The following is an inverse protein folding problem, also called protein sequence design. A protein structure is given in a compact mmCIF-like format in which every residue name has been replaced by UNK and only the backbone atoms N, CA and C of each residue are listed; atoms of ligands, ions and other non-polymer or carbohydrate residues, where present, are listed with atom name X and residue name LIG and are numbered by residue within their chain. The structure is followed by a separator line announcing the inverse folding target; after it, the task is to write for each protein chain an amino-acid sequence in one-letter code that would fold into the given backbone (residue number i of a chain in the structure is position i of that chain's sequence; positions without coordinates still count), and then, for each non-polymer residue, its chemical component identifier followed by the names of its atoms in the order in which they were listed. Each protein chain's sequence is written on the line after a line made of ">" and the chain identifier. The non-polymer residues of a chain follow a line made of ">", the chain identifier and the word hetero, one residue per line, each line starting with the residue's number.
data_IF_840392907198
#
_entry.id   IF_840392907198
#
_cell.length_a   1.000
_cell.length_b   1.000
_cell.length_c   1.000
_cell.angle_alpha   90.00
_cell.angle_beta   90.00
_cell.angle_gamma   90.00
#
_symmetry.space_group_name_H-M   'P 1'
#
loop_
_entity.id
_entity.type
_entity.pdbx_description
1 polymer ?
#
# COMPACT_ATOMS: atom_id res chain seq x y z
N UNK A 1 -15.88 -15.84 1.14
CA UNK A 1 -14.45 -15.25 0.46
C UNK A 1 -13.55 -14.68 1.78
N UNK A 2 -12.78 -15.54 1.74
CA UNK A 2 -11.82 -16.53 2.78
C UNK A 2 -10.43 -14.84 2.78
N UNK A 3 -10.83 -14.18 3.79
CA UNK A 3 -9.88 -13.07 4.09
C UNK A 3 -8.71 -13.82 4.00
N UNK A 4 -7.49 -13.19 3.56
CA UNK A 4 -6.03 -13.72 4.14
C UNK A 4 -6.03 -14.33 5.62
N UNK A 5 -6.17 -15.54 5.15
CA UNK A 5 -5.14 -15.62 6.73
C UNK A 5 -4.52 -15.33 7.33
N UNK A 6 -4.35 -14.70 8.60
CA UNK A 6 -3.30 -13.78 9.47
C UNK A 6 -1.95 -14.86 9.49
N UNK A 7 -0.67 -14.67 8.40
CA UNK A 7 0.36 -15.13 8.43
C UNK A 7 0.91 -14.44 9.34
N UNK A 8 0.39 -14.83 10.58
CA UNK A 8 1.20 -14.10 12.17
C UNK A 8 3.21 -14.22 12.39
N UNK A 9 3.51 -14.86 10.78
CA UNK A 9 4.78 -13.96 10.80
C UNK A 9 5.35 -12.81 10.13
N UNK A 10 5.27 -12.09 11.82
CA UNK A 10 6.14 -10.60 11.62
C UNK A 10 7.36 -10.44 10.22
N UNK A 11 7.85 -11.31 10.04
CA UNK A 11 8.73 -11.84 9.18
C UNK A 11 8.44 -11.21 7.90
N UNK A 12 9.57 -10.28 7.43
CA UNK A 12 9.46 -9.89 5.96
C UNK A 12 10.05 -10.80 5.09
N UNK A 13 10.28 -11.81 5.55
CA UNK A 13 10.42 -13.43 4.79
C UNK A 13 8.99 -14.14 4.90
N UNK A 14 7.80 -14.14 4.55
CA UNK A 14 6.81 -14.85 4.84
C UNK A 14 7.53 -15.91 3.94
N UNK A 15 7.28 -17.74 4.84
CA UNK A 15 7.62 -18.66 3.97
C UNK A 15 7.53 -19.10 2.79
N UNK A 16 8.51 -18.60 1.70
CA UNK A 16 8.56 -19.20 0.44
C UNK A 16 7.89 -20.50 -0.33
N UNK A 17 7.10 -20.38 -0.71
CA UNK A 17 6.50 -21.49 -1.49
C UNK A 17 6.78 -21.63 -2.76
N UNK A 18 6.91 -22.63 -3.39
CA UNK A 18 7.26 -23.04 -4.71
C UNK A 18 6.18 -21.64 -5.69
N UNK A 19 5.07 -22.18 -4.98
CA UNK A 19 4.01 -21.19 -5.30
C UNK A 19 3.97 -19.78 -5.71
N UNK A 20 4.62 -19.15 -4.79
CA UNK A 20 4.89 -17.96 -4.42
C UNK A 20 5.61 -17.02 -5.47
N UNK A 21 6.98 -17.87 -5.57
CA UNK A 21 8.12 -17.99 -6.30
C UNK A 21 7.56 -18.20 -7.82
N UNK A 22 7.12 -19.20 -8.46
CA UNK A 22 5.97 -19.19 -9.58
C UNK A 22 5.41 -17.92 -10.07
N UNK A 23 4.07 -17.54 -9.04
CA UNK A 23 3.60 -15.95 -9.56
C UNK A 23 4.29 -14.76 -9.26
N UNK A 24 5.37 -14.82 -8.67
CA UNK A 24 6.75 -13.44 -8.88
C UNK A 24 6.93 -13.60 -10.35
N UNK A 25 7.31 -15.19 -10.53
CA UNK A 25 7.90 -15.28 -12.39
C UNK A 25 6.65 -14.62 -13.20
N UNK A 26 5.52 -15.13 -12.68
CA UNK A 26 4.30 -14.72 -13.97
C UNK A 26 3.88 -13.09 -13.81
N UNK A 27 4.25 -12.57 -12.39
CA UNK A 27 4.01 -10.98 -12.37
C UNK A 27 4.92 -10.20 -13.24
N UNK A 28 6.59 -10.82 -13.32
CA UNK A 28 7.42 -10.37 -13.87
C UNK A 28 7.04 -10.66 -15.31
N UNK A 29 6.69 -11.61 -16.47
CA UNK A 29 6.63 -11.64 -17.32
C UNK A 29 4.99 -11.03 -17.96
N UNK A 30 4.64 -10.83 -17.24
CA UNK A 30 3.34 -9.83 -17.74
C UNK A 30 3.37 -8.59 -17.73
N UNK A 31 4.32 -7.96 -16.81
CA UNK A 31 4.84 -6.97 -16.64
C UNK A 31 5.28 -6.08 -17.87
N UNK A 32 6.46 -7.53 -18.09
CA UNK A 32 7.26 -6.69 -19.56
C UNK A 32 6.30 -7.51 -20.51
N UNK A 33 5.92 -7.74 -20.67
CA UNK A 33 4.88 -8.49 -21.85
C UNK A 33 3.96 -7.35 -21.92
N UNK A 34 3.30 -6.66 -21.27
CA UNK A 34 2.26 -5.44 -21.45
C UNK A 34 3.13 -4.35 -21.64
N UNK A 35 4.55 -4.35 -21.61
CA UNK A 35 5.05 -3.26 -21.64
C UNK A 35 5.50 -3.47 -23.41
N UNK A 36 5.58 -4.43 -23.97
CA UNK A 36 6.09 -4.88 -25.45
C UNK A 36 5.37 -4.37 -25.98
N UNK A 37 3.79 -5.08 -25.80
CA UNK A 37 2.76 -4.65 -26.14
C UNK A 37 1.91 -3.04 -26.54
N UNK A 38 2.53 -2.67 -25.60
CA UNK A 38 2.06 -1.56 -25.68
C UNK A 38 2.98 0.19 -26.56
N UNK A 39 4.45 -0.49 -26.53
CA UNK A 39 4.92 0.52 -27.35
C UNK A 39 4.65 -0.51 -28.87
N UNK A 40 4.44 -1.28 -29.15
CA UNK A 40 4.42 -2.46 -30.73
C UNK A 40 2.97 -1.00 -31.21
N UNK A 41 2.14 -0.92 -30.28
CA UNK A 41 1.04 -0.51 -30.68
C UNK A 41 0.77 1.08 -30.57
N UNK A 42 1.67 1.80 -30.00
CA UNK A 42 2.08 3.29 -29.43
C UNK A 42 3.20 3.40 -29.29
N UNK A 43 3.97 3.45 -30.35
CA UNK A 43 5.45 3.97 -30.28
C UNK A 43 6.31 4.69 -28.97
N UNK A 44 5.18 6.49 -28.96
CA UNK A 44 5.74 7.37 -27.92
C UNK A 44 5.06 6.65 -26.48
N UNK A 45 4.49 5.45 -26.34
CA UNK A 45 4.85 5.04 -24.98
C UNK A 45 6.59 4.41 -24.74
N UNK A 46 6.88 4.77 -25.28
CA UNK A 46 8.48 3.82 -25.57
C UNK A 46 8.60 5.42 -24.31
N UNK A 47 8.33 6.37 -24.34
CA UNK A 47 8.62 7.56 -23.85
C UNK A 47 8.74 7.46 -21.76
N UNK A 48 9.72 7.52 -21.56
CA UNK A 48 9.97 6.60 -19.88
C UNK A 48 8.86 6.92 -19.15
N UNK A 49 8.36 8.16 -19.20
CA UNK A 49 7.59 8.72 -18.49
C UNK A 49 5.78 8.20 -19.00
N UNK A 50 5.56 7.41 -19.27
CA UNK A 50 4.48 6.96 -20.06
C UNK A 50 4.78 5.17 -19.31
N UNK A 51 5.98 4.56 -19.97
CA UNK A 51 6.51 3.84 -19.11
C UNK A 51 6.38 3.00 -18.00
N UNK A 52 6.67 4.03 -16.95
CA UNK A 52 6.49 3.66 -15.53
C UNK A 52 4.89 3.52 -15.13
N UNK A 53 3.83 4.52 -15.29
CA UNK A 53 2.77 4.48 -15.41
C UNK A 53 2.08 3.02 -15.87
N UNK A 54 2.79 2.75 -16.57
CA UNK A 54 2.19 1.03 -17.84
C UNK A 54 2.58 0.25 -17.05
N UNK A 55 3.85 -0.33 -17.10
CA UNK A 55 4.62 -1.05 -15.86
C UNK A 55 4.55 -0.94 -15.03
N UNK A 56 4.14 0.07 -14.18
CA UNK A 56 4.09 0.14 -12.63
C UNK A 56 2.98 -0.92 -12.36
N UNK A 57 2.30 -1.52 -13.04
CA UNK A 57 1.20 -2.08 -12.50
C UNK A 57 0.95 -3.09 -12.25
N UNK A 58 1.42 -4.08 -12.80
CA UNK A 58 1.89 -5.34 -12.03
C UNK A 58 2.67 -5.13 -10.77
N UNK A 59 3.91 -4.26 -11.33
CA UNK A 59 4.63 -4.52 -10.04
C UNK A 59 4.05 -3.92 -8.74
N UNK A 60 3.46 -2.96 -9.11
CA UNK A 60 2.57 -2.32 -7.40
C UNK A 60 1.73 -3.72 -6.90
N UNK A 61 0.96 -4.11 -7.98
CA UNK A 61 0.45 -5.57 -7.50
C UNK A 61 1.29 -6.50 -6.53
N UNK A 62 2.72 -6.77 -7.32
CA UNK A 62 3.46 -7.77 -6.39
C UNK A 62 3.90 -6.95 -5.19
N UNK A 63 4.39 -5.64 -5.25
CA UNK A 63 4.57 -5.16 -4.00
C UNK A 63 3.42 -5.40 -3.18
N UNK A 64 2.37 -4.70 -3.14
CA UNK A 64 1.11 -4.90 -2.76
C UNK A 64 0.60 -6.33 -2.15
N UNK A 65 1.10 -7.48 -2.74
CA UNK A 65 0.85 -8.52 -2.45
C UNK A 65 1.86 -9.46 -1.58
N UNK A 66 3.27 -9.39 -2.06
CA UNK A 66 4.37 -10.27 -1.85
C UNK A 66 5.45 -9.63 -0.47
N UNK A 67 4.67 -8.03 -0.86
CA UNK A 67 6.11 -7.22 0.37
C UNK A 67 6.82 -6.03 -0.38
N UNK A 68 7.45 -5.64 0.22
CA UNK A 68 8.52 -4.36 0.06
C UNK A 68 9.33 -4.64 -0.60
N UNK A 69 9.86 -6.30 -0.37
CA UNK A 69 11.43 -6.51 -0.62
C UNK A 69 11.22 -7.03 -2.69
N UNK A 70 10.22 -8.20 -2.14
CA UNK A 70 9.57 -8.71 -3.55
C UNK A 70 9.20 -7.69 -4.87
N UNK A 71 8.33 -6.74 -3.99
CA UNK A 71 7.58 -5.76 -4.96
C UNK A 71 9.43 -4.98 -5.56
N UNK A 72 9.68 -4.60 -5.06
CA UNK A 72 11.59 -3.78 -5.46
C UNK A 72 12.24 -4.83 -6.69
N UNK A 73 12.27 -6.04 -5.79
CA UNK A 73 13.11 -6.46 -6.85
C UNK A 73 12.52 -7.14 -8.18
N UNK A 74 11.21 -7.28 -8.20
CA UNK A 74 9.95 -7.75 -9.48
C UNK A 74 10.30 -5.94 -9.99
N UNK A 75 10.61 -5.09 -9.30
CA UNK A 75 10.49 -3.56 -10.32
C UNK A 75 12.43 -3.29 -11.25
N UNK A 76 12.81 -4.43 -10.08
CA UNK A 76 14.28 -4.00 -10.85
C UNK A 76 14.27 -5.02 -11.69
N UNK A 77 13.94 -6.32 -11.80
CA UNK A 77 14.18 -6.87 -12.86
C UNK A 77 13.19 -6.87 -13.94
N UNK A 78 11.97 -6.30 -13.72
CA UNK A 78 11.44 -5.89 -15.11
C UNK A 78 11.65 -4.52 -15.98
N UNK A 79 12.18 -3.76 -14.93
CA UNK A 79 12.76 -2.48 -15.85
C UNK A 79 14.23 -2.99 -16.96
N UNK A 80 14.90 -4.10 -15.85
CA UNK A 80 15.88 -4.60 -16.56
C UNK A 80 15.94 -5.22 -18.44
N UNK A 81 15.07 -6.14 -17.61
CA UNK A 81 14.20 -6.98 -19.00
C UNK A 81 13.50 -6.37 -19.92
N UNK A 82 12.84 -5.42 -19.50
CA UNK A 82 11.94 -4.05 -20.74
C UNK A 82 12.69 -3.64 -21.19
N UNK A 83 14.37 -3.35 -20.34
CA UNK A 83 15.27 -2.21 -21.83
C UNK A 83 16.46 -3.18 -22.49
N UNK A 84 16.30 -4.61 -22.08
CA UNK A 84 16.91 -5.52 -22.70
C UNK A 84 15.96 -5.97 -24.40
N UNK A 85 14.57 -5.61 -24.07
CA UNK A 85 13.81 -6.04 -25.89
C UNK A 85 13.61 -4.65 -25.88
N UNK A 86 13.56 -3.91 -25.58
CA UNK A 86 13.60 -2.40 -25.94
C UNK A 86 14.58 -1.42 -25.80
N UNK A 87 15.47 -1.52 -26.29
CA UNK A 87 16.64 -0.71 -25.78
C UNK A 87 16.89 0.76 -26.15
N UNK A 88 16.06 1.60 -25.29
CA UNK A 88 16.25 2.93 -24.98
C UNK A 88 17.17 3.44 -24.42
N UNK A 89 17.00 4.20 -23.60
CA UNK A 89 17.96 5.17 -22.89
C UNK A 89 18.35 4.95 -21.34
N UNK A 90 18.94 3.95 -21.15
CA UNK A 90 19.12 3.84 -19.42
C UNK A 90 19.31 4.50 -18.14
N UNK A 91 18.63 4.80 -17.74
CA UNK A 91 19.11 5.72 -16.74
C UNK A 91 18.48 5.14 -15.86
N UNK A 92 19.73 5.29 -14.12
CA UNK A 92 19.70 4.49 -13.22
C UNK A 92 17.92 5.37 -12.27
N UNK A 93 17.61 6.17 -13.01
CA UNK A 93 16.55 7.00 -12.24
C UNK A 93 15.05 6.22 -12.64
N UNK A 94 15.11 5.66 -13.76
CA UNK A 94 13.90 5.25 -14.29
C UNK A 94 14.21 3.68 -13.36
N UNK A 95 15.15 2.87 -12.98
CA UNK A 95 15.33 1.66 -11.94
C UNK A 95 14.97 2.18 -10.48
N UNK A 96 15.19 3.81 -10.33
CA UNK A 96 14.62 3.71 -9.48
C UNK A 96 13.05 3.92 -9.01
N UNK A 97 12.83 4.57 -9.97
CA UNK A 97 11.37 4.90 -9.88
C UNK A 97 10.55 3.09 -9.69
N UNK A 98 11.10 2.67 -10.92
CA UNK A 98 10.52 1.15 -10.94
C UNK A 98 10.83 0.18 -9.96
N UNK A 99 11.59 0.65 -9.09
CA UNK A 99 11.66 -0.34 -7.91
C UNK A 99 10.58 0.13 -6.38
N UNK A 100 10.28 1.69 -6.86
CA UNK A 100 9.60 2.40 -5.60
C UNK A 100 8.43 2.01 -5.97
N UNK A 101 8.12 1.77 -7.46
CA UNK A 101 6.74 1.52 -7.67
C UNK A 101 6.02 0.18 -7.08
N UNK A 102 7.33 -1.26 -6.95
CA UNK A 102 6.93 -2.13 -5.83
C UNK A 102 7.09 -1.80 -4.40
N UNK A 103 7.85 -1.59 -4.06
CA UNK A 103 8.18 -1.12 -2.83
C UNK A 103 7.07 -0.06 -1.98
N UNK A 104 6.84 0.75 -2.42
CA UNK A 104 5.58 1.65 -1.60
C UNK A 104 4.36 0.93 -1.71
N UNK A 105 3.80 0.24 -2.20
CA UNK A 105 2.75 -0.51 -2.29
C UNK A 105 3.06 -1.75 -1.12
N UNK A 106 4.13 -2.23 -1.24
CA UNK A 106 4.31 -3.54 -0.29
C UNK A 106 4.27 -2.87 1.12
N UNK A 107 5.01 -1.53 1.39
CA UNK A 107 5.35 -0.81 2.95
C UNK A 107 3.74 -0.32 3.13
N UNK A 108 2.89 0.43 2.33
CA UNK A 108 1.80 0.54 2.63
C UNK A 108 0.63 -0.49 3.03
N UNK A 109 0.97 -1.81 2.03
CA UNK A 109 -0.05 -3.38 2.38
C UNK A 109 0.64 -3.50 3.56
N UNK A 110 1.94 -3.83 3.95
CA UNK A 110 2.14 -3.84 5.35
C UNK A 110 1.60 -3.13 6.70
N UNK A 111 1.69 -2.04 6.26
CA UNK A 111 1.13 -1.00 7.03
C UNK A 111 -0.58 -1.06 7.79
N UNK A 112 -1.42 -1.24 6.55
CA UNK A 112 -2.37 -1.70 6.60
C UNK A 112 -3.33 -2.93 7.30
N UNK A 113 -2.55 -3.87 6.41
CA UNK A 113 -3.42 -5.38 6.14
C UNK A 113 -2.87 -5.92 7.34
N UNK A 114 -1.39 -5.56 8.16
CA UNK A 114 -0.71 -5.89 9.28
C UNK A 114 -0.66 -5.15 10.54
N UNK A 115 0.07 -3.96 10.25
CA UNK A 115 -0.06 -3.46 11.56
C UNK A 115 -1.28 -3.06 11.94
N UNK A 116 -2.09 -2.14 11.13
CA UNK A 116 -3.36 -1.80 12.04
C UNK A 116 -4.14 -2.64 12.04
N UNK A 117 -4.58 -3.81 11.20
CA UNK A 117 -4.95 -4.60 11.42
C UNK A 117 -4.71 -5.42 12.51
N UNK A 118 -3.38 -5.98 13.21
CA UNK A 118 -3.11 -6.19 14.65
C UNK A 118 -3.36 -5.41 15.89
N UNK A 119 -3.72 -4.52 15.54
CA UNK A 119 -3.55 -3.45 16.69
C UNK A 119 -5.13 -2.69 16.60
N UNK A 120 -6.16 -2.85 16.18
CA UNK A 120 -7.40 -2.37 15.72
C UNK A 120 -8.28 -3.47 15.58
N UNK A 121 -8.11 -4.63 14.86
CA UNK A 121 -8.26 -5.82 14.72
C UNK A 121 -8.65 -6.68 15.37
N UNK A 122 -8.46 -6.69 16.76
CA UNK A 122 -8.79 -7.00 18.29
C UNK A 122 -7.55 -8.28 18.37
N UNK A 123 -6.70 -8.53 17.29
CA UNK A 123 -5.88 -9.70 17.49
C UNK A 123 -4.92 -9.48 18.86
N UNK A 124 -4.47 -7.95 18.94
CA UNK A 124 -3.37 -7.56 19.96
C UNK A 124 -4.44 -7.31 21.40
N UNK A 125 -5.65 -7.50 21.57
CA UNK A 125 -6.49 -7.70 22.70
C UNK A 125 -6.43 -8.57 23.20
N UNK A 126 -6.91 -9.66 22.04
CA UNK A 126 -6.71 -11.22 22.11
C UNK A 126 -5.44 -11.57 23.00
N UNK A 127 -4.19 -11.45 22.12
CA UNK A 127 -3.51 -11.84 23.04
C UNK A 127 -3.05 -11.08 24.38
N UNK A 128 -3.17 -9.69 24.59
CA UNK A 128 -3.80 -9.83 26.34
C UNK A 128 -4.26 -9.97 27.12
N UNK A 129 -5.23 -10.61 26.66
CA UNK A 129 -6.48 -11.81 26.99
C UNK A 129 -5.86 -13.00 27.41
N UNK A 130 -5.22 -13.26 26.47
CA UNK A 130 -4.47 -15.03 26.39
C UNK A 130 -3.24 -14.50 27.76
N UNK A 131 -2.24 -13.55 27.83
CA UNK A 131 -1.47 -13.58 28.37
C UNK A 131 -1.40 -13.24 30.15
N UNK A 132 -2.37 -12.83 29.78
CA UNK A 132 -2.99 -12.67 31.47
C UNK A 132 -3.68 -13.91 32.15
N UNK A 133 -4.53 -14.53 31.13
CA UNK A 133 -5.46 -15.92 31.10
C UNK A 133 -3.76 -16.55 31.93
N UNK A 134 -2.92 -16.63 30.74
CA UNK A 134 -1.54 -17.93 31.00
C UNK A 134 -1.05 -17.96 32.49
N UNK A 135 -1.16 -16.37 32.89
CA UNK A 135 -0.29 -16.08 33.80
C UNK A 135 -1.40 -16.08 35.19
N UNK A 136 -2.58 -16.26 35.27
CA UNK A 136 -3.27 -16.49 36.27
C UNK A 136 -3.78 -17.99 36.74
N UNK A 137 -3.70 -18.49 35.51
CA UNK A 137 -3.85 -20.28 35.24
C UNK A 137 -2.43 -20.54 35.80
N UNK A 138 -1.07 -20.48 35.15
CA UNK A 138 -0.27 -20.34 36.65
C UNK A 138 0.08 -20.17 37.64
N UNK A 139 -0.25 -19.29 38.37
CA UNK A 139 -0.64 -18.71 39.60
C UNK A 139 -1.52 -19.84 40.25
N UNK A 140 -2.85 -20.15 39.92
CA UNK A 140 -4.11 -21.05 40.06
C UNK A 140 -3.26 -22.41 40.43
N UNK A 141 -2.38 -22.82 39.50
CA UNK A 141 -1.84 -24.01 40.12
C UNK A 141 -0.64 -24.01 40.87
N UNK A 142 -0.15 -22.89 40.98
CA UNK A 142 0.85 -22.68 42.14
C UNK A 142 -0.11 -22.91 43.67
N UNK A 143 -1.29 -22.35 43.39
CA UNK A 143 -1.89 -22.33 45.36
C UNK A 143 -2.58 -23.54 45.02
N UNK A 144 -2.80 -24.40 44.09
CA UNK A 144 -3.64 -25.60 43.79
C UNK A 144 -2.65 -27.03 44.46
N UNK A 145 -0.85 -26.43 44.98
CA UNK A 145 -0.33 -27.01 45.53
C UNK A 145 -0.13 -27.20 47.13
N UNK A 146 -0.88 -26.53 47.57
CA UNK A 146 -1.36 -25.99 49.56
C UNK A 146 -3.15 -25.53 49.38
N UNK A 147 -3.89 -26.65 49.11
CA UNK A 147 -5.27 -26.43 48.65
C UNK A 147 -5.91 -25.87 50.24
N UNK A 148 -5.45 -26.36 51.40
CA UNK A 148 -6.39 -26.20 52.40
C UNK A 148 -5.80 -24.87 52.94
N UNK A 149 -4.54 -24.41 53.19
CA UNK A 149 -4.38 -22.95 53.38
C UNK A 149 -4.98 -21.70 52.39
N UNK A 150 -5.03 -22.11 51.28
CA UNK A 150 -4.81 -21.16 50.17
C UNK A 150 -6.83 -20.81 49.49
N UNK A 151 -8.12 -21.65 50.25
CA UNK A 151 -9.11 -21.83 49.60
C UNK A 151 -10.22 -21.18 49.12
N UNK A 152 -9.49 -19.62 50.20
CA UNK A 152 -10.53 -18.21 49.52
C UNK A 152 -9.59 -17.35 48.66
N UNK A 153 -8.36 -17.53 48.08
CA UNK A 153 -7.50 -17.36 47.64
C UNK A 153 -7.51 -18.25 45.76
N UNK A 154 -8.08 -18.98 46.27
CA UNK A 154 -8.18 -19.96 44.80
C UNK A 154 -9.31 -19.62 44.16
N UNK A 155 -10.62 -19.49 45.22
CA UNK A 155 -11.92 -19.31 44.95
C UNK A 155 -11.62 -17.84 43.98
N UNK A 156 -11.42 -16.81 44.45
CA UNK A 156 -11.62 -15.05 43.72
C UNK A 156 -10.13 -15.25 43.01
N UNK A 157 -9.34 -15.92 42.93
CA UNK A 157 -9.08 -16.07 41.37
C UNK A 157 -9.26 -16.84 40.06
N UNK A 158 -10.12 -17.73 40.52
CA UNK A 158 -10.83 -18.48 40.04
C UNK A 158 -12.20 -17.58 38.76
N UNK A 159 -12.96 -17.09 39.64
CA UNK A 159 -13.62 -16.26 39.38
C UNK A 159 -13.12 -14.84 38.76
N UNK A 160 -11.92 -14.25 39.35
CA UNK A 160 -11.19 -13.63 38.15
C UNK A 160 -11.24 -14.12 37.01
N UNK A 161 -10.32 -15.27 36.38
CA UNK A 161 -10.55 -16.37 35.37
C UNK A 161 -11.89 -15.95 34.65
N UNK A 162 -13.16 -16.68 35.06
CA UNK A 162 -14.36 -17.04 34.70
C UNK A 162 -14.53 -15.60 34.01
N UNK A 163 -14.82 -14.53 34.87
CA UNK A 163 -14.54 -12.58 34.49
C UNK A 163 -13.87 -12.23 33.19
N UNK A 164 -12.36 -12.83 33.52
CA UNK A 164 -11.47 -11.98 32.43
C UNK A 164 -11.54 -12.72 31.16
N UNK A 165 -12.13 -14.50 31.19
CA UNK A 165 -12.62 -14.78 30.00
C UNK A 165 -14.06 -14.66 29.22
N UNK A 166 -15.02 -14.37 29.89
CA UNK A 166 -16.19 -14.47 29.39
C UNK A 166 -16.01 -12.37 28.67
N UNK A 167 -15.15 -11.83 29.35
CA UNK A 167 -14.39 -10.36 28.86
C UNK A 167 -14.07 -10.50 27.47
N UNK A 168 -13.23 -11.52 27.14
CA UNK A 168 -12.46 -11.56 26.26
C UNK A 168 -13.77 -12.72 24.84
N UNK A 169 -14.39 -13.21 25.47
CA UNK A 169 -15.48 -13.76 24.47
C UNK A 169 -16.51 -12.61 24.03
N UNK A 170 -16.85 -11.95 24.84
CA UNK A 170 -17.53 -10.55 24.21
C UNK A 170 -17.05 -9.64 23.60
N UNK A 171 -15.51 -9.89 23.41
CA UNK A 171 -15.00 -8.79 22.46
C UNK A 171 -14.36 -9.67 21.84
N UNK A 172 -14.40 -10.86 21.39
CA UNK A 172 -14.09 -11.72 20.03
C UNK A 172 -15.22 -11.37 19.00
N UNK A 173 -16.59 -11.62 20.18
CA UNK A 173 -17.93 -10.95 19.04
C UNK A 173 -17.90 -9.97 18.88
N UNK A 174 -17.82 -9.03 19.68
CA UNK A 174 -17.65 -7.22 18.95
C UNK A 174 -16.41 -7.06 17.59
N UNK A 175 -15.53 -8.03 17.83
CA UNK A 175 -14.20 -7.83 16.99
C UNK A 175 -14.93 -8.50 15.51
N UNK A 176 -15.62 -9.26 15.32
CA UNK A 176 -16.16 -9.73 14.08
C UNK A 176 -16.91 -9.25 13.44
N UNK A 177 -17.12 -8.10 14.04
CA UNK A 177 -18.32 -6.90 13.14
C UNK A 177 -16.53 -6.38 12.70
N UNK A 178 -16.15 -6.31 11.53
CA UNK A 178 -14.84 -5.49 11.20
C UNK A 178 -15.27 -3.90 10.53
N UNK A 179 -16.53 -3.27 11.34
CA UNK A 179 -17.10 -2.38 10.84
C UNK A 179 -16.03 -1.16 11.64
N UNK A 180 -15.91 -1.75 13.17
CA UNK A 180 -15.19 -1.00 14.08
C UNK A 180 -13.61 -0.32 13.38
N UNK A 181 -12.59 -1.80 12.72
CA UNK A 181 -11.83 -0.90 11.79
C UNK A 181 -11.51 -0.46 10.67
N UNK A 182 -12.50 -0.71 9.93
CA UNK A 182 -12.97 0.22 8.84
C UNK A 182 -13.09 1.61 9.07
N UNK A 183 -13.48 1.92 10.13
CA UNK A 183 -13.73 2.92 10.80
C UNK A 183 -12.46 3.97 10.56
N UNK A 184 -11.68 2.56 11.38
CA UNK A 184 -10.14 3.66 11.89
C UNK A 184 -9.38 3.76 10.51
N UNK A 185 -9.49 2.66 9.60
CA UNK A 185 -8.77 2.76 8.30
C UNK A 185 -9.40 3.96 7.75
N UNK A 186 -10.16 4.35 7.64
CA UNK A 186 -11.04 5.74 7.18
C UNK A 186 -10.18 7.10 7.93
N UNK A 187 -10.26 6.80 9.19
CA UNK A 187 -9.71 8.59 9.69
C UNK A 187 -7.82 7.93 9.22
N UNK A 188 -6.91 7.09 9.58
CA UNK A 188 -5.59 7.29 8.87
C UNK A 188 -5.45 7.13 7.48
N UNK A 189 -6.37 7.17 6.62
CA UNK A 189 -6.46 7.09 5.33
C UNK A 189 -6.76 8.72 5.15
N UNK A 190 -7.86 9.62 5.69
CA UNK A 190 -7.94 11.01 6.02
C UNK A 190 -6.71 11.76 6.43
N UNK A 191 -6.29 11.43 7.35
CA UNK A 191 -4.97 11.86 8.13
C UNK A 191 -3.70 11.89 7.01
N UNK A 192 -3.36 10.80 6.46
CA UNK A 192 -2.40 11.10 5.68
C UNK A 192 -2.83 11.42 4.37
N UNK A 193 -3.62 11.54 3.56
CA UNK A 193 -4.33 12.07 2.37
C UNK A 193 -3.96 13.51 2.14
N UNK A 194 -4.98 14.06 3.68
CA UNK A 194 -4.22 15.60 4.27
C UNK A 194 -2.88 15.55 4.28
N UNK A 195 -2.41 15.12 5.57
CA UNK A 195 -0.75 15.27 4.89
C UNK A 195 -0.30 15.85 4.17
N UNK A 196 -0.48 14.82 2.73
CA UNK A 196 0.36 15.00 1.13
C UNK A 196 -0.42 16.01 0.99
N UNK A 197 -1.86 16.51 1.09
CA UNK A 197 -2.15 18.19 0.17
C UNK A 197 -1.77 18.98 1.33
N UNK A 198 -1.48 19.14 2.43
CA UNK A 198 -0.89 19.96 3.60
C UNK A 198 1.19 20.28 2.72
N UNK A 199 1.53 19.30 2.72
CA UNK A 199 2.80 18.91 1.89
C UNK A 199 3.09 19.68 0.44
N UNK A 200 2.06 19.18 -0.65
CA UNK A 200 1.97 19.86 -1.69
C UNK A 200 1.54 21.37 -1.65
N UNK A 201 0.75 21.73 -0.87
CA UNK A 201 0.76 23.40 -0.09
C UNK A 201 1.83 24.29 0.42
N UNK A 202 2.05 23.41 0.85
CA UNK A 202 3.53 24.38 1.46
C UNK A 202 4.82 24.34 0.37
N UNK A 203 4.81 23.14 -0.84
CA UNK A 203 6.07 23.32 -1.20
C UNK A 203 5.54 24.16 -2.79
N UNK A 204 4.47 23.92 -3.20
CA UNK A 204 3.99 24.98 -4.40
C UNK A 204 3.63 26.21 -4.34
N UNK A 205 2.65 26.32 -3.02
CA UNK A 205 2.29 26.87 -2.34
C UNK A 205 2.92 28.38 -1.98
N UNK A 206 4.43 28.20 -1.13
CA UNK A 206 4.88 28.61 -0.43
C UNK A 206 6.65 28.78 -0.79
N UNK A 207 6.92 27.49 -1.15
CA UNK A 207 8.74 27.12 -1.40
C UNK A 207 9.06 27.62 -2.96
N UNK A 208 7.98 27.35 -3.58
CA UNK A 208 8.44 27.64 -5.27
C UNK A 208 8.18 29.01 -5.61
N UNK A 209 9.18 29.70 -6.07
CA UNK A 209 9.36 31.19 -6.44
C UNK A 209 8.37 31.05 -7.88
N UNK A 210 7.40 32.44 -7.90
CA UNK A 210 6.85 33.14 -9.39
C UNK A 210 7.13 33.07 -10.53
N UNK A 211 8.54 32.96 -10.62
CA UNK A 211 9.06 33.29 -11.71
C UNK A 211 8.96 31.68 -12.90
N UNK A 212 9.43 30.80 -11.75
CA UNK A 212 9.04 29.29 -12.50
C UNK A 212 7.95 28.99 -12.44
N UNK A 213 6.78 29.73 -11.98
CA UNK A 213 5.20 28.76 -11.94
C UNK A 213 4.74 29.27 -13.19
N UNK A 214 5.03 31.00 -13.86
CA UNK A 214 5.29 31.77 -14.59
C UNK A 214 5.30 30.75 -16.03
N UNK A 215 6.49 30.38 -15.85
CA UNK A 215 7.06 29.13 -17.31
C UNK A 215 6.28 28.38 -16.91
N UNK A 216 5.63 27.77 -16.64
CA UNK A 216 4.73 26.43 -16.53
C UNK A 216 3.75 26.51 -17.53
N UNK A 217 3.08 25.58 -17.46
CA UNK A 217 1.76 25.26 -18.29
C UNK A 217 0.50 26.07 -17.87
N UNK A 218 0.82 25.82 -16.43
CA UNK A 218 -0.42 27.15 -15.62
C UNK A 218 0.39 28.10 -14.51
N UNK A 219 0.65 29.48 -15.51
CA UNK A 219 0.93 30.24 -14.96
C UNK A 219 0.38 31.45 -13.72
N UNK A 220 -0.71 30.37 -13.28
CA UNK A 220 -1.19 31.26 -11.63
C UNK A 220 -1.19 30.16 -10.63
N UNK A 221 -0.03 29.96 -9.83
CA UNK A 221 -0.10 29.65 -8.55
C UNK A 221 -1.13 29.04 -7.74
N UNK A 222 -2.29 29.62 -7.95
CA UNK A 222 -3.70 29.25 -6.72
C UNK A 222 -4.60 28.12 -8.03
N UNK A 223 -4.14 28.59 -9.57
CA UNK A 223 -5.11 27.92 -10.13
C UNK A 223 -4.12 26.63 -10.51
N UNK A 224 -2.65 26.14 -10.72
CA UNK A 224 -1.65 25.20 -10.22
C UNK A 224 -2.57 23.98 -9.31
N UNK A 225 -2.10 25.03 -7.62
CA UNK A 225 -2.68 24.64 -6.37
C UNK A 225 -3.91 24.06 -6.66
N UNK A 226 -4.89 24.40 -7.42
CA UNK A 226 -6.15 24.07 -7.42
C UNK A 226 -6.28 22.28 -8.07
N UNK A 227 -5.70 22.61 -9.26
CA UNK A 227 -5.74 21.47 -9.96
C UNK A 227 -4.96 19.99 -9.48
N UNK A 228 -3.81 20.78 -8.71
CA UNK A 228 -2.66 19.63 -7.87
C UNK A 228 -4.14 18.97 -6.94
N UNK A 229 -4.65 19.86 -6.08
CA UNK A 229 -5.28 19.05 -4.90
C UNK A 229 -7.05 18.65 -5.39
N UNK A 230 -7.22 19.14 -6.52
CA UNK A 230 -8.24 18.37 -7.16
C UNK A 230 -8.47 16.92 -7.03
N UNK A 231 -7.77 16.32 -7.27
CA UNK A 231 -7.25 14.25 -7.13
C UNK A 231 -7.13 14.39 -6.13
N UNK A 232 -6.57 14.97 -4.93
CA UNK A 232 -6.25 14.32 -3.38
C UNK A 232 -7.69 15.11 -2.83
N UNK A 233 -8.58 15.45 -3.07
CA UNK A 233 -9.97 15.74 -2.82
C UNK A 233 -10.93 15.29 -3.44
N UNK A 234 -10.96 14.23 -4.45
CA UNK A 234 -11.88 13.26 -4.94
C UNK A 234 -11.86 12.00 -3.97
N UNK A 235 -10.44 12.13 -3.95
CA UNK A 235 -9.80 10.91 -2.99
C UNK A 235 -10.25 10.53 -1.71
N UNK A 236 -10.12 12.25 -1.22
CA UNK A 236 -11.00 11.87 0.16
C UNK A 236 -12.71 11.96 0.40
N UNK A 237 -13.26 12.13 -0.63
CA UNK A 237 -14.34 12.41 -0.96
C UNK A 237 -14.90 10.80 -0.98
N UNK A 238 -14.24 10.05 -1.91
CA UNK A 238 -14.40 8.72 -1.91
C UNK A 238 -13.72 7.50 -0.95
N UNK A 239 -13.04 8.19 -0.22
CA UNK A 239 -12.92 7.45 1.19
C UNK A 239 -14.16 7.18 1.76
N UNK A 240 -14.28 8.40 1.80
CA UNK A 240 -15.68 8.86 2.95
C UNK A 240 -16.83 7.91 2.56
N UNK A 241 -17.43 8.44 1.22
CA UNK A 241 -18.68 7.65 0.33
C UNK A 241 -18.17 6.37 0.38
N UNK A 242 -17.10 5.73 0.02
CA UNK A 242 -16.92 4.59 0.15
C UNK A 242 -17.45 3.58 1.18
N UNK A 243 -16.59 4.29 2.68
CA UNK A 243 -17.29 3.71 4.27
C UNK A 243 -18.34 3.51 4.24
N UNK A 244 -19.38 4.28 3.81
CA UNK A 244 -20.73 3.95 3.95
C UNK A 244 -21.56 2.96 2.74
N UNK A 245 -20.97 3.26 1.62
CA UNK A 245 -21.29 2.09 0.39
C UNK A 245 -21.08 1.08 0.12
N UNK A 246 -19.78 0.59 0.91
CA UNK A 246 -18.83 -0.93 1.24
C UNK A 246 -18.74 -1.18 1.79
N UNK A 247 -19.42 -2.99 2.26
CA UNK A 247 -18.98 -4.05 2.91
C UNK A 247 -17.67 -3.68 3.83
N UNK A 248 -17.73 -3.87 4.90
CA UNK A 248 -16.05 -3.64 5.55
C UNK A 248 -14.95 -4.34 5.08
N UNK A 249 -15.32 -5.30 5.02
CA UNK A 249 -14.01 -6.24 3.99
C UNK A 249 -13.62 -5.66 2.98
N UNK A 250 -14.71 -4.86 2.22
CA UNK A 250 -13.77 -4.95 0.78
C UNK A 250 -13.06 -3.53 1.18
N UNK A 251 -13.95 -2.57 2.29
CA UNK A 251 -12.98 -1.27 2.29
C UNK A 251 -11.47 -1.56 2.76
N UNK A 252 -11.75 -2.18 3.77
CA UNK A 252 -10.14 -2.64 4.32
C UNK A 252 -9.21 -2.88 3.10
N UNK A 253 -9.59 -3.34 2.17
CA UNK A 253 -8.83 -3.67 0.68
C UNK A 253 -8.69 -2.61 -0.02
N UNK A 254 -9.45 -1.48 -0.03
CA UNK A 254 -9.37 -0.54 -0.78
C UNK A 254 -8.86 0.38 -0.33
N UNK A 255 -8.80 0.78 1.15
CA UNK A 255 -7.98 1.84 1.72
C UNK A 255 -6.48 1.78 1.47
N UNK A 256 -6.03 1.15 1.29
CA UNK A 256 -4.29 1.07 1.47
C UNK A 256 -3.99 1.21 -0.05
N UNK A 257 -4.51 0.89 -0.72
CA UNK A 257 -4.87 0.88 -2.34
C UNK A 257 -4.74 2.26 -3.37
N UNK A 258 -5.61 3.49 -2.28
CA UNK A 258 -6.03 4.40 -2.77
C UNK A 258 -4.59 5.35 -2.37
N UNK A 259 -4.06 4.67 -1.08
CA UNK A 259 -2.81 5.52 0.23
C UNK A 259 -1.76 5.13 -0.35
N UNK A 260 -1.77 3.78 -1.24
CA UNK A 260 -0.50 3.77 -2.18
C UNK A 260 -0.30 4.69 -2.91
N UNK A 261 -1.49 4.59 -3.76
CA UNK A 261 -1.72 5.30 -4.83
C UNK A 261 -1.23 6.83 -5.16
N UNK A 262 -1.71 7.60 -3.23
CA UNK A 262 -1.34 8.89 -3.36
C UNK A 262 0.21 9.31 -3.54
N UNK A 263 0.50 8.08 -2.15
CA UNK A 263 1.97 8.45 -1.40
C UNK A 263 3.15 7.93 -3.01
N UNK A 264 2.79 7.04 -3.96
CA UNK A 264 3.61 6.97 -5.18
C UNK A 264 3.77 7.95 -6.10
N UNK A 265 3.17 8.79 -6.32
CA UNK A 265 2.63 10.32 -7.12
C UNK A 265 3.56 10.97 -6.60
N UNK A 266 3.88 11.20 -5.07
CA UNK A 266 4.70 12.10 -4.82
C UNK A 266 5.81 11.74 -5.08
N UNK A 267 6.56 10.60 -5.32
CA UNK A 267 7.88 10.28 -5.56
C UNK A 267 7.96 10.07 -6.95
N UNK A 268 6.73 9.45 -7.93
CA UNK A 268 7.72 9.38 -9.35
C UNK A 268 7.22 10.98 -9.97
N UNK A 269 6.91 12.17 -9.34
CA UNK A 269 6.51 13.12 -10.41
C UNK A 269 7.99 13.94 -9.72
N UNK A 270 8.80 13.42 -8.87
CA UNK A 270 10.09 14.60 -8.94
C UNK A 270 11.02 13.51 -9.70
N UNK A 271 11.25 12.39 -9.63
CA UNK A 271 11.92 11.42 -9.86
C UNK A 271 12.02 11.53 -11.64
N UNK A 272 10.41 11.21 -11.85
CA UNK A 272 10.07 11.60 -13.51
C UNK A 272 11.09 12.92 -14.08
N UNK A 273 10.57 13.77 -13.57
CA UNK A 273 10.87 15.30 -13.97
C UNK A 273 12.43 15.57 -13.38
N UNK A 274 13.05 15.02 -12.79
CA UNK A 274 14.45 14.58 -13.09
C UNK A 274 15.22 13.72 -14.10
N UNK A 275 14.66 13.16 -14.15
CA UNK A 275 15.30 11.66 -15.53
C UNK A 275 14.96 12.79 -16.97
N UNK A 276 13.83 12.89 -16.94
CA UNK A 276 13.39 13.99 -17.86
C UNK A 276 14.27 15.28 -18.40
N UNK A 277 14.57 15.95 -17.69
CA UNK A 277 15.54 16.72 -17.69
C UNK A 277 16.95 16.18 -17.89
N UNK A 278 17.40 15.11 -17.10
CA UNK A 278 18.50 14.49 -17.69
C UNK A 278 18.44 14.01 -19.19
N UNK A 279 17.24 13.84 -19.69
CA UNK A 279 17.39 13.22 -21.26
C UNK A 279 17.11 14.18 -22.20
N UNK A 280 16.59 15.37 -21.54
CA UNK A 280 16.25 16.62 -22.83
C UNK A 280 18.08 17.26 -22.62
N UNK A 281 18.38 17.88 -21.28
CA UNK A 281 19.66 18.50 -21.59
C UNK A 281 20.27 17.84 -22.54
N UNK A 282 20.86 17.00 -22.68
CA UNK A 282 21.35 15.91 -23.70
C UNK A 282 21.65 17.09 -25.30
N UNK A 283 20.13 17.72 -25.42
CA UNK A 283 19.61 18.05 -26.68
C UNK A 283 19.72 19.64 -26.93
N UNK A 284 20.27 20.08 -25.60
CA UNK A 284 20.56 21.64 -25.82
C UNK A 284 19.64 22.64 -25.53
N UNK A 285 18.71 22.11 -24.88
CA UNK A 285 17.80 23.27 -23.92
C UNK A 285 17.50 22.87 -22.44
N UNK A 286 17.92 24.05 -22.03
CA UNK A 286 17.89 24.28 -20.37
C UNK A 286 16.34 24.85 -19.92
N UNK A 287 15.83 23.48 -19.96
CA UNK A 287 14.63 23.49 -19.04
C UNK A 287 14.67 23.49 -17.80
N UNK A 288 13.97 24.17 -17.16
CA UNK A 288 13.98 24.07 -15.12
C UNK A 288 13.40 23.08 -14.90
N UNK A 289 13.83 21.79 -14.36
CA UNK A 289 13.30 20.84 -13.45
C UNK A 289 12.09 21.17 -13.09
N UNK A 290 11.74 22.12 -12.85
CA UNK A 290 10.07 22.53 -12.11
C UNK A 290 9.32 22.82 -13.27
N UNK A 291 9.22 22.97 -14.34
CA UNK A 291 8.20 23.12 -15.85
C UNK A 291 8.46 21.62 -16.05
N UNK A 292 9.28 20.82 -15.77
CA UNK A 292 8.49 19.54 -16.34
C UNK A 292 8.20 18.47 -15.19
N UNK A 293 8.23 19.23 -14.44
CA UNK A 293 7.14 18.70 -13.07
C UNK A 293 5.98 19.14 -13.22
N UNK A 294 5.80 20.08 -13.45
CA UNK A 294 4.29 20.81 -13.79
C UNK A 294 3.78 19.91 -14.59
N UNK A 295 4.43 19.68 -15.80
CA UNK A 295 3.80 18.85 -16.76
C UNK A 295 3.16 17.48 -16.16
N UNK A 296 3.99 16.77 -15.41
CA UNK A 296 3.80 15.36 -14.87
C UNK A 296 2.40 15.80 -13.37
N UNK A 297 2.67 16.57 -12.40
CA UNK A 297 1.51 17.32 -11.92
C UNK A 297 -0.08 17.14 -11.99
N UNK A 298 0.55 17.80 -13.67
CA UNK A 298 -1.48 18.06 -14.29
C UNK A 298 -1.86 17.06 -14.24
N UNK A 299 -1.24 16.02 -15.33
CA UNK A 299 -1.53 14.69 -15.36
C UNK A 299 -1.83 13.88 -13.91
N UNK A 300 -1.13 14.25 -12.86
CA UNK A 300 -1.20 13.22 -11.68
C UNK A 300 -2.86 13.21 -11.34
N UNK A 301 -3.91 14.12 -11.02
CA UNK A 301 -5.04 13.16 -10.86
C UNK A 301 -5.62 12.44 -11.44
N UNK A 302 -5.43 12.13 -12.83
CA UNK A 302 -5.98 11.38 -13.62
C UNK A 302 -5.18 10.19 -13.61
N UNK A 303 -3.78 9.65 -13.50
CA UNK A 303 -2.81 8.68 -13.27
C UNK A 303 -3.62 8.17 -11.85
N UNK A 304 -3.10 8.90 -11.02
CA UNK A 304 -4.07 8.43 -9.67
C UNK A 304 -5.23 7.12 -9.45
N UNK A 305 -6.47 7.89 -10.61
CA UNK A 305 -7.49 7.25 -10.46
C UNK A 305 -7.14 6.21 -11.12
N UNK A 306 -6.39 6.28 -12.41
CA UNK A 306 -6.29 5.28 -13.14
C UNK A 306 -5.45 4.25 -13.09
N UNK A 307 -4.63 4.14 -12.05
CA UNK A 307 -3.55 3.64 -11.37
C UNK A 307 -4.43 2.85 -10.04
N UNK A 308 -5.48 3.73 -9.39
CA UNK A 308 -6.65 3.19 -8.10
C UNK A 308 -7.46 1.83 -8.35
N UNK A 309 -8.07 1.96 -10.04
CA UNK A 309 -8.89 1.26 -10.62
C UNK A 309 -8.36 0.08 -11.29
N UNK A 310 -6.86 0.39 -11.48
CA UNK A 310 -6.72 -0.86 -12.71
C UNK A 310 -6.13 -1.69 -11.31
N UNK A 311 -5.60 -1.61 -10.36
CA UNK A 311 -5.14 -2.45 -9.64
C UNK A 311 -5.75 -3.19 -8.68
N UNK A 312 -7.00 -2.30 -7.98
CA UNK A 312 -8.47 -3.04 -7.68
C UNK A 312 -9.00 -3.86 -8.32
N UNK A 313 -8.98 -3.53 -9.74
CA UNK A 313 -9.51 -5.18 -10.16
C UNK A 313 -8.41 -5.98 -10.70
N UNK A 314 -6.92 -5.85 -10.74
CA UNK A 314 -6.40 -6.90 -10.90
C UNK A 314 -6.41 -7.53 -9.41
N UNK A 315 -6.36 -6.71 -8.82
CA UNK A 315 -6.43 -7.40 -7.08
C UNK A 315 -7.31 -7.99 -6.95
N UNK A 316 -8.56 -8.29 -7.00
CA UNK A 316 -9.61 -9.08 -7.43
C UNK A 316 -9.82 -10.36 -8.06
N UNK A 317 -8.57 -10.45 -9.22
CA UNK A 317 -8.58 -11.07 -10.04
C UNK A 317 -7.32 -12.05 -9.39
N UNK A 318 -6.35 -11.34 -8.89
CA UNK A 318 -5.36 -12.46 -8.68
C UNK A 318 -5.24 -12.97 -7.18
N UNK A 319 -5.66 -12.03 -6.62
CA UNK A 319 -5.42 -12.37 -4.82
C UNK A 319 -6.40 -13.43 -4.43
N UNK A 320 -7.28 -13.84 -4.95
CA UNK A 320 -8.01 -15.27 -4.59
C UNK A 320 -7.40 -16.30 -5.00
N UNK A 321 -6.33 -16.44 -6.54
CA UNK A 321 -6.02 -17.37 -7.40
C UNK A 321 -4.52 -17.82 -6.08
N UNK A 322 -3.69 -17.11 -5.87
CA UNK A 322 -2.74 -16.83 -4.78
C UNK A 322 -3.14 -18.00 -3.26
N UNK A 323 -4.33 -17.23 -3.08
CA UNK A 323 -4.86 -17.46 -1.52
C UNK A 323 -5.36 -18.98 -1.36
N UNK A 324 -6.17 -19.67 -2.92
CA UNK A 324 -7.16 -20.34 -2.72
C UNK A 324 -7.14 -21.35 -2.20
N UNK A 325 -5.76 -22.22 -2.16
CA UNK A 325 -5.23 -23.89 -2.03
C UNK A 325 -4.80 -23.42 -0.28
N UNK A 326 -4.84 -22.39 0.55
CA UNK A 326 -4.08 -22.43 1.82
C UNK A 326 -4.85 -23.03 2.63
N UNK A 327 -6.01 -23.94 2.14
CA UNK A 327 -6.88 -24.27 3.46
C UNK A 327 -7.07 -25.85 3.23
N UNK A 328 -6.12 -26.27 1.90
CA UNK A 328 -6.37 -27.80 0.92
C UNK A 328 -4.92 -27.81 0.94
N UNK A 329 -3.86 -27.43 2.23
CA UNK A 329 -2.50 -27.83 2.18
C UNK A 329 -2.37 -28.45 3.93
N UNK A 330 -2.69 -30.02 3.34
CA UNK A 330 -2.02 -30.56 4.79
C UNK A 330 -1.20 -30.45 5.74
N UNK A 331 -1.53 -30.13 6.70
CA UNK A 331 0.01 -30.14 7.58
C UNK A 331 0.04 -31.10 8.05
#
# INVERSE_FOLDING_TARGET
>A
MNTPQNDKDFSTFSKWSIRKISFVGILIAISVAFFLVVVQFAPFAALPSLKISIIGLPIKITGFIFGPVVGGFVGAIAELLSFMFVPTYFNPLFLTAAILDGVIPGIISWLFLRLISFFFGGDFKDSIFEETLAKMFKKLDKLKKEPIKNENKIIALEDKIIKTYSKKVKHEQKTKDKSGLATINMFICIGILVLIMLLVVYIIGFRVPDSIIKGGVIANRWALLLVMLSGYCAMLGFVVIARFKFKPKLYLIIMPIIIFSAVIELFNVPILSLADKYSIEKTGTQGSILVYMFQHIIISPVKIWGNMFIIYFTYKIVAPLIYKNHSITYQ
#
